data_IF_678440713632
#
_entry.id   IF_678440713632
#
_cell.length_a   1.000
_cell.length_b   1.000
_cell.length_c   1.000
_cell.angle_alpha   90.00
_cell.angle_beta   90.00
_cell.angle_gamma   90.00
#
_symmetry.space_group_name_H-M   'P 1'
#
loop_
_entity.id
_entity.type
_entity.pdbx_description
1 polymer ?
#
# COMPACT_ATOMS: atom_id res chain seq x y z
N UNK A 1 55.29 -9.35 7.02
CA UNK A 1 55.65 -9.75 8.70
C UNK A 1 54.05 -9.68 8.99
N UNK A 2 53.95 -11.43 9.44
CA UNK A 2 52.97 -11.44 10.59
C UNK A 2 51.37 -11.61 10.33
N UNK A 3 50.82 -12.61 10.33
CA UNK A 3 49.17 -12.83 11.03
C UNK A 3 48.82 -12.97 12.45
N UNK A 4 47.87 -12.89 12.26
CA UNK A 4 47.02 -13.73 13.68
C UNK A 4 45.74 -13.69 13.80
N UNK A 5 43.91 -13.70 13.46
CA UNK A 5 43.89 -15.05 13.84
C UNK A 5 43.24 -15.31 14.65
N UNK A 6 41.24 -15.80 14.56
CA UNK A 6 40.84 -16.51 15.67
C UNK A 6 40.67 -15.72 17.26
N UNK A 7 39.36 -16.38 17.61
CA UNK A 7 37.85 -17.31 17.47
C UNK A 7 37.55 -16.69 18.82
N UNK A 8 35.64 -16.97 18.52
CA UNK A 8 34.89 -17.23 19.56
C UNK A 8 34.78 -17.56 20.97
N UNK A 9 34.07 -16.85 21.67
CA UNK A 9 33.06 -17.56 22.25
C UNK A 9 31.76 -17.21 22.64
N UNK A 10 30.52 -17.81 23.35
CA UNK A 10 29.65 -17.43 23.92
C UNK A 10 29.04 -17.98 25.15
N UNK A 11 28.90 -17.54 26.40
CA UNK A 11 28.55 -18.69 27.60
C UNK A 11 27.77 -17.49 28.05
N UNK A 12 26.71 -18.40 28.21
CA UNK A 12 25.10 -18.27 28.68
C UNK A 12 25.25 -18.35 30.85
N UNK A 13 23.95 -17.46 31.05
CA UNK A 13 22.93 -17.49 32.25
C UNK A 13 23.62 -17.71 33.62
N UNK A 14 22.17 -16.68 34.34
CA UNK A 14 21.70 -17.07 35.38
C UNK A 14 20.64 -16.70 35.63
N UNK A 15 19.21 -17.39 36.05
CA UNK A 15 17.88 -16.51 36.87
C UNK A 15 18.30 -16.33 37.80
N UNK A 16 17.42 -15.16 38.60
CA UNK A 16 17.37 -15.24 40.08
C UNK A 16 15.60 -14.93 40.20
N UNK A 17 15.25 -15.88 40.85
CA UNK A 17 13.49 -15.91 41.18
C UNK A 17 13.29 -15.04 42.74
N UNK A 18 12.42 -14.37 42.64
CA UNK A 18 11.26 -13.78 43.71
C UNK A 18 11.13 -13.56 44.96
N UNK A 19 10.63 -12.59 45.44
CA UNK A 19 9.55 -13.16 46.61
C UNK A 19 8.62 -12.46 47.10
N UNK A 20 7.71 -12.92 47.34
CA UNK A 20 6.12 -12.62 48.17
C UNK A 20 5.44 -11.11 48.10
N UNK A 21 4.40 -11.30 48.21
CA UNK A 21 2.84 -10.34 48.24
C UNK A 21 1.75 -10.62 48.03
N UNK A 22 1.01 -11.46 48.80
CA UNK A 22 -0.04 -12.53 49.16
C UNK A 22 -1.32 -11.65 49.84
N UNK A 23 -2.57 -11.51 49.02
CA UNK A 23 -3.62 -11.41 49.99
C UNK A 23 -5.09 -11.39 48.40
N UNK A 24 -5.59 -13.03 48.20
CA UNK A 24 -6.74 -13.60 49.45
C UNK A 24 -7.77 -13.18 48.74
N UNK A 25 -8.72 -14.30 48.44
CA UNK A 25 -10.16 -14.35 48.10
C UNK A 25 -10.95 -15.25 49.35
N UNK A 26 -12.50 -15.31 49.05
CA UNK A 26 -13.02 -16.36 48.95
C UNK A 26 -14.58 -15.83 48.57
N UNK A 27 -15.98 -16.80 48.06
CA UNK A 27 -15.48 -17.71 47.10
C UNK A 27 -16.68 -17.60 46.20
N UNK A 28 -16.84 -18.50 45.13
CA UNK A 28 -18.09 -18.65 43.99
C UNK A 28 -18.81 -19.69 44.97
N UNK A 29 -20.17 -19.67 44.43
CA UNK A 29 -21.15 -20.68 44.43
C UNK A 29 -22.20 -20.32 43.20
N UNK A 30 -22.19 -21.55 42.43
CA UNK A 30 -23.18 -22.24 41.45
C UNK A 30 -24.56 -21.08 40.87
N UNK A 31 -24.98 -21.75 39.89
CA UNK A 31 -25.67 -21.12 38.55
C UNK A 31 -26.90 -22.06 38.85
N UNK A 32 -28.43 -21.82 38.02
CA UNK A 32 -28.83 -22.49 36.71
C UNK A 32 -29.71 -21.51 35.55
N UNK A 33 -29.34 -22.13 34.63
CA UNK A 33 -30.50 -22.00 33.53
C UNK A 33 -31.65 -22.06 33.53
N UNK A 34 -32.31 -20.77 32.60
CA UNK A 34 -33.64 -20.99 32.36
C UNK A 34 -34.12 -19.45 31.90
N UNK A 35 -34.94 -19.19 30.45
CA UNK A 35 -35.53 -18.73 29.70
C UNK A 35 -36.49 -17.99 30.22
N UNK A 36 -37.07 -16.81 29.52
CA UNK A 36 -37.89 -16.23 28.85
C UNK A 36 -38.35 -14.64 29.28
N UNK A 37 -37.95 -13.66 28.18
CA UNK A 37 -39.28 -13.15 27.27
C UNK A 37 -39.39 -11.45 28.23
N UNK A 38 -39.18 -10.98 27.21
CA UNK A 38 -39.23 -9.06 26.87
C UNK A 38 -40.36 -8.19 28.12
N UNK A 39 -39.34 -6.57 27.78
CA UNK A 39 -40.01 -5.89 27.67
C UNK A 39 -39.24 -4.20 27.72
N UNK A 40 -39.39 -4.12 26.26
CA UNK A 40 -39.55 -2.64 25.95
C UNK A 40 -38.54 -1.47 26.49
N UNK A 41 -37.64 -0.98 25.09
CA UNK A 41 -37.78 0.78 25.14
C UNK A 41 -36.85 1.36 25.66
N UNK A 42 -35.93 2.13 24.82
CA UNK A 42 -35.27 3.22 25.06
C UNK A 42 -33.98 3.40 23.40
N UNK A 43 -34.60 4.25 22.07
CA UNK A 43 -33.39 4.53 21.75
C UNK A 43 -32.43 5.39 21.79
N UNK A 44 -31.20 5.16 22.30
CA UNK A 44 -30.20 6.19 22.77
C UNK A 44 -29.00 6.23 21.39
N UNK A 45 -29.19 6.93 20.26
CA UNK A 45 -28.12 6.68 19.51
C UNK A 45 -27.02 7.27 20.02
N UNK A 46 -26.08 6.12 19.90
CA UNK A 46 -24.65 6.75 20.31
C UNK A 46 -24.46 7.31 18.68
N UNK A 47 -23.44 8.41 18.86
CA UNK A 47 -23.58 9.21 17.42
C UNK A 47 -22.12 8.70 17.75
N UNK A 48 -21.93 8.03 16.46
CA UNK A 48 -19.98 7.62 15.69
C UNK A 48 -18.95 9.11 15.97
N UNK A 49 -18.23 8.73 16.77
CA UNK A 49 -16.69 9.51 17.14
C UNK A 49 -16.92 11.07 15.83
N UNK A 50 -17.44 11.93 16.18
CA UNK A 50 -17.10 12.85 14.54
C UNK A 50 -15.46 12.85 14.55
N UNK A 51 -15.39 12.66 13.30
CA UNK A 51 -13.76 12.91 12.57
C UNK A 51 -13.30 14.11 13.13
N UNK A 52 -12.33 13.84 13.78
CA UNK A 52 -11.56 15.00 14.18
C UNK A 52 -10.89 15.54 12.90
N UNK A 53 -11.15 16.54 12.18
CA UNK A 53 -10.35 17.68 11.34
C UNK A 53 -8.86 17.84 11.87
N UNK A 54 -7.96 17.16 10.97
CA UNK A 54 -6.34 17.55 11.32
C UNK A 54 -6.22 18.75 11.19
N UNK A 55 -5.59 19.67 12.39
CA UNK A 55 -4.71 20.78 12.24
C UNK A 55 -4.24 21.07 10.93
N UNK A 56 -4.06 20.48 10.15
CA UNK A 56 -3.01 20.50 8.89
C UNK A 56 -4.22 20.60 7.86
N UNK A 57 -5.17 20.00 8.41
CA UNK A 57 -6.26 20.30 6.66
C UNK A 57 -6.64 21.56 7.25
N UNK A 58 -7.01 22.01 8.30
CA UNK A 58 -7.31 23.90 8.17
C UNK A 58 -6.85 25.16 7.96
N UNK A 59 -5.36 24.42 8.00
CA UNK A 59 -4.05 25.52 7.68
C UNK A 59 -4.44 25.27 6.29
N UNK A 60 -4.33 24.41 5.65
CA UNK A 60 -4.38 23.97 3.93
C UNK A 60 -5.67 24.56 3.53
N UNK A 61 -6.79 24.47 4.06
CA UNK A 61 -8.13 25.23 3.49
C UNK A 61 -7.99 26.70 3.61
N UNK A 62 -7.40 27.19 4.68
CA UNK A 62 -7.38 29.03 4.90
C UNK A 62 -6.33 29.11 4.32
N UNK A 63 -5.29 29.13 4.01
CA UNK A 63 -4.19 28.62 2.86
C UNK A 63 -4.84 28.83 1.51
N UNK A 64 -6.02 28.22 1.10
CA UNK A 64 -6.48 28.07 -0.16
C UNK A 64 -7.32 28.87 -0.57
N UNK A 65 -8.29 29.04 0.37
CA UNK A 65 -9.17 30.26 0.65
C UNK A 65 -8.32 31.90 0.41
N UNK A 66 -7.01 32.07 0.21
CA UNK A 66 -6.48 33.49 0.25
C UNK A 66 -6.20 33.87 -1.12
N UNK A 67 -6.55 35.28 -2.04
CA UNK A 67 -6.10 35.50 -2.79
C UNK A 67 -4.94 35.96 -3.23
N UNK A 68 -4.19 35.83 -4.57
CA UNK A 68 -2.75 36.08 -4.42
C UNK A 68 -2.05 37.35 -3.64
N UNK A 69 -3.02 38.20 -3.74
CA UNK A 69 -2.51 39.41 -3.02
C UNK A 69 -2.79 39.29 -1.33
N UNK A 70 -3.54 38.60 -0.73
CA UNK A 70 -3.55 38.34 0.64
C UNK A 70 -2.50 37.63 0.81
N UNK A 71 -2.33 36.14 -0.04
CA UNK A 71 -0.96 35.70 0.13
C UNK A 71 0.52 36.54 0.31
N UNK A 72 0.21 37.69 -0.43
CA UNK A 72 1.68 38.14 -0.35
C UNK A 72 1.69 39.33 0.54
N UNK A 73 0.52 39.54 1.10
CA UNK A 73 0.17 40.05 2.25
C UNK A 73 0.80 39.42 3.54
N UNK A 74 0.63 38.27 4.20
CA UNK A 74 0.78 37.18 4.75
C UNK A 74 2.11 37.25 4.70
N UNK A 75 2.72 36.89 3.22
CA UNK A 75 4.24 36.49 3.47
C UNK A 75 5.19 37.87 4.14
N UNK A 76 4.65 38.98 3.83
CA UNK A 76 5.17 40.06 3.89
C UNK A 76 5.17 40.38 5.41
N UNK A 77 3.72 39.74 6.20
CA UNK A 77 3.52 40.23 7.54
C UNK A 77 4.62 38.99 8.41
N UNK A 78 4.46 38.10 8.02
CA UNK A 78 5.52 37.00 8.28
C UNK A 78 7.13 37.38 7.93
N UNK A 79 7.12 37.42 7.18
CA UNK A 79 8.68 38.37 7.23
C UNK A 79 9.12 39.49 8.14
N UNK A 80 8.32 40.29 8.44
CA UNK A 80 8.40 41.62 8.89
C UNK A 80 7.82 41.00 10.72
N UNK A 81 7.41 39.64 11.10
CA UNK A 81 7.26 39.55 12.41
C UNK A 81 7.79 38.61 13.02
N UNK A 82 8.04 37.70 12.29
CA UNK A 82 9.19 36.99 12.55
C UNK A 82 10.37 37.06 13.73
N UNK A 83 10.75 35.81 14.70
CA UNK A 83 11.78 36.50 15.93
C UNK A 83 12.71 36.46 15.20
N UNK A 84 12.86 35.75 13.96
CA UNK A 84 14.33 35.93 13.35
C UNK A 84 14.17 35.88 12.03
N UNK A 85 13.85 36.92 11.35
CA UNK A 85 14.21 37.74 10.12
C UNK A 85 14.97 36.59 8.96
N UNK A 86 16.31 36.81 9.65
CA UNK A 86 17.09 36.21 8.92
C UNK A 86 17.04 34.76 7.87
N UNK A 87 16.21 33.45 9.47
CA UNK A 87 15.88 32.73 8.90
C UNK A 87 15.00 32.11 8.04
N UNK A 88 14.11 33.48 7.28
CA UNK A 88 13.53 33.28 6.66
C UNK A 88 14.05 33.93 5.13
N UNK A 89 14.94 33.08 5.17
CA UNK A 89 15.85 33.55 3.62
C UNK A 89 14.89 33.03 2.58
N UNK A 90 15.47 33.54 1.05
CA UNK A 90 14.64 32.82 -0.15
C UNK A 90 15.04 31.68 -0.80
N UNK A 91 16.24 31.08 0.24
CA UNK A 91 16.73 29.51 0.40
C UNK A 91 14.97 28.39 1.23
N UNK A 92 14.66 29.19 2.16
CA UNK A 92 13.74 28.28 2.88
C UNK A 92 13.05 28.87 2.80
N UNK A 93 12.14 30.00 1.85
CA UNK A 93 11.14 30.47 1.22
C UNK A 93 10.28 29.00 -0.03
N UNK A 94 11.96 28.90 -0.49
CA UNK A 94 11.67 28.00 -2.15
C UNK A 94 11.71 26.83 -1.42
N UNK A 95 12.41 25.85 -0.23
CA UNK A 95 12.00 24.83 0.36
C UNK A 95 10.51 24.48 0.13
N UNK A 96 9.98 25.70 1.72
CA UNK A 96 8.68 25.44 1.84
C UNK A 96 7.45 25.44 0.85
N UNK A 97 7.79 25.99 -0.49
CA UNK A 97 7.43 26.73 -1.54
C UNK A 97 7.33 24.95 -2.00
N UNK A 98 8.44 24.18 -2.35
CA UNK A 98 9.01 23.05 -3.00
C UNK A 98 7.87 21.99 -2.18
N UNK A 99 8.06 21.84 -0.88
CA UNK A 99 7.55 21.03 0.28
C UNK A 99 5.65 21.00 0.01
N UNK A 100 5.47 22.55 0.05
CA UNK A 100 4.15 22.62 -0.34
C UNK A 100 3.91 21.88 -1.31
N UNK A 101 4.26 22.31 -2.72
CA UNK A 101 3.36 21.76 -3.77
C UNK A 101 3.78 19.73 -3.95
N UNK A 102 4.84 19.59 -3.49
CA UNK A 102 4.90 18.35 -2.79
C UNK A 102 3.26 17.29 -2.22
N UNK A 103 3.06 17.70 -0.72
CA UNK A 103 2.18 17.63 -0.63
C UNK A 103 0.98 18.08 -1.04
N UNK A 104 0.67 19.20 -2.18
CA UNK A 104 -0.59 18.99 -2.63
C UNK A 104 -0.59 18.55 -4.07
N UNK A 105 0.49 17.97 -4.54
CA UNK A 105 0.47 16.83 -5.63
C UNK A 105 1.38 15.77 -5.05
N UNK A 106 0.57 14.79 -4.28
CA UNK A 106 1.14 13.96 -3.77
C UNK A 106 1.49 12.18 -5.01
N UNK A 107 1.03 12.34 -6.03
CA UNK A 107 0.61 11.26 -7.14
C UNK A 107 1.70 11.71 -8.37
N UNK A 108 1.92 13.21 -8.51
CA UNK A 108 2.94 13.33 -9.83
C UNK A 108 4.14 14.05 -9.40
N UNK A 109 4.85 14.02 -8.29
CA UNK A 109 6.54 14.54 -7.49
C UNK A 109 6.35 13.61 -7.17
N UNK A 110 7.65 13.24 -6.93
CA UNK A 110 8.70 12.52 -6.24
C UNK A 110 10.49 13.08 -6.20
N UNK A 111 10.72 13.18 -5.06
CA UNK A 111 12.30 13.29 -5.11
C UNK A 111 12.99 12.55 -4.62
N UNK A 112 13.97 12.51 -6.20
CA UNK A 112 14.80 11.09 -5.76
C UNK A 112 15.88 11.77 -5.06
N UNK A 113 16.23 11.10 -4.16
CA UNK A 113 17.67 11.06 -3.42
C UNK A 113 18.92 10.35 -4.51
N UNK A 114 19.68 11.58 -4.74
CA UNK A 114 20.72 11.34 -5.67
C UNK A 114 21.97 10.17 -5.98
N UNK A 115 21.44 9.26 -4.93
CA UNK A 115 22.75 7.87 -4.29
C UNK A 115 21.90 6.90 -4.22
N UNK A 116 20.20 6.42 -4.74
CA UNK A 116 20.20 5.12 -4.39
C UNK A 116 19.78 4.89 -6.68
N UNK A 117 21.24 4.37 -6.41
CA UNK A 117 20.23 3.18 -7.26
C UNK A 117 19.60 2.18 -6.39
N UNK A 118 18.34 1.95 -6.34
CA UNK A 118 17.42 1.29 -5.85
C UNK A 118 18.23 -0.66 -6.27
N UNK A 119 19.46 -0.76 -5.36
CA UNK A 119 19.85 -2.11 -6.04
C UNK A 119 18.38 -2.88 -5.77
N UNK A 120 18.25 -3.35 -6.32
CA UNK A 120 16.47 -3.49 -6.43
C UNK A 120 16.49 -5.04 -5.44
N UNK A 121 15.55 -4.64 -4.80
CA UNK A 121 15.09 -5.27 -3.55
C UNK A 121 14.79 -6.58 -4.71
N UNK A 122 15.58 -8.06 -3.97
CA UNK A 122 16.24 -8.98 -4.57
C UNK A 122 14.55 -9.88 -5.56
N UNK A 123 14.43 -9.91 -6.81
CA UNK A 123 13.26 -9.98 -7.38
C UNK A 123 12.48 -10.58 -6.99
N UNK A 124 10.90 -10.41 -6.69
CA UNK A 124 10.09 -11.25 -5.87
C UNK A 124 9.91 -12.27 -6.30
N UNK A 125 9.79 -13.78 -5.82
CA UNK A 125 9.86 -14.89 -6.57
C UNK A 125 8.25 -15.17 -6.77
N UNK A 126 7.78 -15.34 -7.37
CA UNK A 126 6.76 -16.07 -7.88
C UNK A 126 6.23 -17.32 -7.41
N UNK A 127 5.28 -17.66 -6.57
CA UNK A 127 4.71 -17.97 -5.39
C UNK A 127 2.93 -18.47 -5.89
N UNK A 128 2.65 -19.51 -5.92
CA UNK A 128 1.49 -20.08 -5.91
C UNK A 128 1.14 -21.63 -5.32
N UNK A 129 -0.07 -21.71 -4.57
CA UNK A 129 -0.71 -22.37 -3.77
C UNK A 129 -2.77 -22.22 -4.28
N UNK A 130 -3.17 -23.56 -3.27
CA UNK A 130 -4.57 -23.87 -3.60
C UNK A 130 -4.81 -23.70 -2.14
N UNK A 131 -5.61 -22.85 -1.68
CA UNK A 131 -6.20 -22.75 -0.55
C UNK A 131 -7.68 -23.06 -0.03
N UNK A 132 -7.71 -23.71 0.74
CA UNK A 132 -8.55 -24.84 1.01
C UNK A 132 -9.13 -25.96 -0.17
N UNK A 133 -10.36 -25.95 -1.17
CA UNK A 133 -10.70 -26.88 -1.97
C UNK A 133 -10.53 -25.97 -3.43
N UNK A 134 -11.31 -24.63 -3.76
CA UNK A 134 -11.93 -24.06 -4.19
C UNK A 134 -10.91 -22.63 -4.61
N UNK A 135 -9.88 -22.15 -4.06
CA UNK A 135 -9.08 -20.69 -3.98
C UNK A 135 -8.10 -21.14 -4.58
N UNK A 136 -7.55 -20.25 -5.26
CA UNK A 136 -6.01 -20.69 -5.57
C UNK A 136 -5.55 -19.40 -5.04
N UNK A 137 -3.71 -19.60 -4.81
CA UNK A 137 -3.32 -18.03 -4.24
C UNK A 137 -2.03 -18.10 -5.64
N UNK A 138 -2.05 -16.44 -5.70
CA UNK A 138 -1.01 -16.64 -6.32
C UNK A 138 -0.19 -14.97 -5.77
N UNK A 139 0.79 -15.41 -5.68
CA UNK A 139 2.06 -14.12 -5.19
C UNK A 139 2.99 -13.77 -6.59
N UNK A 140 2.13 -12.69 -7.13
CA UNK A 140 3.15 -12.43 -8.29
C UNK A 140 4.61 -12.12 -8.33
N UNK A 141 4.97 -11.80 -7.26
CA UNK A 141 6.77 -11.18 -6.99
C UNK A 141 6.83 -10.05 -8.45
N UNK A 142 8.06 -9.85 -8.94
CA UNK A 142 8.24 -8.95 -9.87
C UNK A 142 8.08 -9.20 -11.16
N UNK A 143 7.65 -8.56 -12.37
CA UNK A 143 6.59 -8.44 -13.13
C UNK A 143 7.94 -9.00 -13.87
N UNK A 144 7.93 -10.32 -14.83
CA UNK A 144 8.96 -10.90 -15.35
C UNK A 144 8.09 -11.60 -16.40
N UNK A 145 8.72 -11.71 -17.47
CA UNK A 145 8.69 -13.15 -18.07
C UNK A 145 8.78 -14.37 -17.56
N UNK A 146 9.24 -14.91 -17.24
CA UNK A 146 9.23 -15.47 -16.32
C UNK A 146 8.35 -16.14 -15.55
N UNK A 147 8.04 -15.22 -13.99
CA UNK A 147 6.96 -14.95 -13.30
C UNK A 147 5.84 -15.22 -14.31
N UNK A 148 5.47 -14.48 -15.55
CA UNK A 148 4.27 -14.67 -16.15
C UNK A 148 3.97 -16.07 -16.61
N UNK A 149 5.12 -16.74 -17.07
CA UNK A 149 5.44 -18.47 -17.49
C UNK A 149 5.00 -19.25 -15.97
N UNK A 150 5.13 -19.17 -15.21
CA UNK A 150 4.95 -19.89 -14.17
C UNK A 150 3.17 -18.96 -13.55
N UNK A 151 3.04 -17.78 -13.36
CA UNK A 151 1.16 -17.70 -13.49
C UNK A 151 0.34 -18.50 -14.33
N UNK A 152 0.90 -18.47 -15.64
CA UNK A 152 -0.04 -19.68 -16.79
C UNK A 152 -0.09 -20.54 -16.32
N UNK A 153 1.08 -21.60 -16.15
CA UNK A 153 1.71 -23.07 -15.74
C UNK A 153 0.07 -22.93 -14.19
N UNK A 154 0.43 -22.03 -13.43
CA UNK A 154 -0.59 -22.15 -12.00
C UNK A 154 -1.77 -22.20 -12.29
N UNK A 155 -2.09 -20.76 -13.32
CA UNK A 155 -3.77 -20.60 -13.91
C UNK A 155 -4.02 -22.03 -14.72
N UNK A 156 -3.65 -22.95 -15.71
CA UNK A 156 -3.96 -24.39 -15.53
C UNK A 156 -3.84 -24.88 -14.76
N UNK A 157 -3.11 -25.50 -14.04
CA UNK A 157 -3.37 -26.24 -12.58
C UNK A 157 -4.46 -26.00 -11.97
N UNK A 158 -5.26 -24.64 -12.04
CA UNK A 158 -6.43 -24.12 -11.33
C UNK A 158 -7.67 -24.50 -11.94
N UNK A 159 -7.44 -24.33 -13.37
CA UNK A 159 -8.67 -24.44 -14.17
C UNK A 159 -8.94 -26.07 -14.19
N UNK A 160 -7.50 -27.31 -14.19
CA UNK A 160 -7.89 -28.49 -13.52
C UNK A 160 -8.47 -29.16 -12.80
N UNK A 161 -8.38 -28.08 -11.56
CA UNK A 161 -8.69 -28.06 -10.54
C UNK A 161 -10.12 -28.11 -10.02
N UNK A 162 -10.65 -26.84 -11.51
CA UNK A 162 -11.94 -26.54 -11.24
C UNK A 162 -11.80 -25.20 -9.85
N UNK A 163 -10.85 -24.59 -9.87
CA UNK A 163 -11.01 -23.85 -9.06
C UNK A 163 -12.10 -22.46 -9.47
N UNK A 164 -12.59 -21.86 -8.49
CA UNK A 164 -14.04 -20.78 -8.29
C UNK A 164 -12.99 -19.10 -8.28
N UNK A 165 -12.41 -19.49 -7.41
CA UNK A 165 -11.71 -18.21 -6.96
C UNK A 165 -10.42 -17.83 -6.77
N UNK A 166 -9.32 -16.87 -7.50
CA UNK A 166 -8.12 -16.30 -7.22
C UNK A 166 -7.92 -15.25 -6.45
N UNK A 167 -7.09 -15.25 -5.42
CA UNK A 167 -6.15 -14.35 -4.79
C UNK A 167 -5.06 -13.94 -5.71
N UNK A 168 -4.87 -12.59 -6.12
CA UNK A 168 -3.70 -12.03 -6.72
C UNK A 168 -2.70 -11.53 -5.39
N UNK A 169 -1.67 -11.63 -4.92
CA UNK A 169 -0.65 -10.89 -4.09
C UNK A 169 -0.18 -10.08 -4.93
N UNK A 170 0.12 -8.65 -4.72
CA UNK A 170 1.04 -7.73 -5.29
C UNK A 170 1.81 -6.96 -4.82
N UNK A 171 1.69 -7.39 -3.33
CA UNK A 171 2.39 -6.81 -2.24
C UNK A 171 4.25 -6.82 -1.96
N UNK A 172 4.80 -7.55 -3.35
CA UNK A 172 6.08 -7.81 -3.59
C UNK A 172 6.28 -7.64 -4.73
N UNK A 173 5.48 -7.28 -5.55
CA UNK A 173 5.83 -6.62 -6.84
C UNK A 173 6.91 -5.41 -7.36
N UNK A 174 7.49 -5.03 -6.44
CA UNK A 174 8.82 -4.26 -6.92
C UNK A 174 9.85 -4.95 -7.73
N UNK A 175 9.97 -3.87 -9.12
CA UNK A 175 10.44 -4.56 -10.32
C UNK A 175 10.56 -3.30 -11.18
N UNK A 176 10.85 -3.22 -11.86
CA UNK A 176 11.61 -2.43 -13.22
C UNK A 176 10.45 -2.18 -13.68
N UNK A 177 9.79 -0.98 -14.42
CA UNK A 177 8.73 0.05 -14.72
C UNK A 177 8.05 -0.89 -16.58
N UNK A 178 7.55 -1.97 -16.23
CA UNK A 178 7.58 -2.78 -17.59
C UNK A 178 6.18 -2.73 -17.62
N UNK A 179 5.75 -1.70 -17.75
CA UNK A 179 3.87 -1.99 -18.45
C UNK A 179 3.72 -3.07 -19.52
N UNK A 180 4.12 -3.09 -20.33
CA UNK A 180 4.03 -4.61 -21.18
C UNK A 180 3.72 -5.84 -20.20
N UNK A 181 4.75 -5.99 -19.54
CA UNK A 181 4.43 -7.50 -18.75
C UNK A 181 2.87 -7.36 -17.86
N UNK A 182 2.91 -5.77 -17.52
CA UNK A 182 1.18 -6.00 -16.82
C UNK A 182 0.71 -5.98 -17.30
N UNK A 183 0.43 -5.22 -18.46
CA UNK A 183 -0.47 -5.53 -19.75
C UNK A 183 -0.74 -7.32 -20.24
N UNK A 184 0.25 -8.42 -20.40
CA UNK A 184 0.14 -9.67 -20.65
C UNK A 184 -0.42 -10.18 -19.08
N UNK A 185 0.31 -9.80 -17.88
CA UNK A 185 -0.65 -10.32 -16.78
C UNK A 185 -1.97 -10.20 -17.03
N UNK A 186 -2.55 -9.52 -16.83
CA UNK A 186 -3.55 -8.50 -17.00
C UNK A 186 -4.68 -9.02 -17.95
N UNK A 187 -4.47 -9.35 -19.71
CA UNK A 187 -5.18 -10.35 -20.36
C UNK A 187 -5.23 -11.84 -19.69
N UNK A 188 -4.94 -12.23 -18.50
CA UNK A 188 -5.23 -13.74 -18.28
C UNK A 188 -6.88 -13.65 -17.38
N UNK A 189 -7.14 -12.08 -16.91
CA UNK A 189 -8.11 -11.90 -15.84
C UNK A 189 -9.56 -11.12 -16.70
N UNK A 190 -8.74 -9.95 -17.74
CA UNK A 190 -9.37 -9.22 -18.27
C UNK A 190 -9.79 -9.93 -19.83
N UNK A 191 -11.61 -9.63 -19.88
CA UNK A 191 -12.05 -9.96 -21.16
C UNK A 191 -11.51 -9.08 -22.35
N UNK A 192 -11.46 -9.97 -23.49
CA UNK A 192 -11.15 -9.81 -25.02
C UNK A 192 -11.81 -8.40 -25.16
N UNK A 193 -10.88 -7.53 -25.57
CA UNK A 193 -11.24 -6.06 -26.47
C UNK A 193 -11.48 -4.91 -25.32
N UNK A 194 -10.77 -5.18 -24.02
CA UNK A 194 -11.20 -4.14 -22.97
C UNK A 194 -10.05 -3.43 -22.79
N UNK A 195 -9.75 -2.00 -23.02
CA UNK A 195 -8.87 -1.02 -22.58
C UNK A 195 -8.61 -1.03 -21.40
N UNK A 196 -7.05 -1.90 -20.83
CA UNK A 196 -6.73 -2.07 -19.90
C UNK A 196 -5.66 -0.82 -19.16
N UNK A 197 -5.18 -0.53 -19.84
CA UNK A 197 -4.50 1.17 -19.15
C UNK A 197 -3.77 2.07 -20.35
N UNK A 198 -4.11 3.07 -20.32
CA UNK A 198 -2.62 4.12 -21.24
C UNK A 198 -2.07 4.90 -20.25
N UNK A 199 -0.86 5.21 -21.49
CA UNK A 199 0.36 5.73 -21.21
C UNK A 199 0.25 7.16 -21.77
N UNK A 200 -0.45 8.27 -20.88
CA UNK A 200 -0.16 9.54 -21.98
C UNK A 200 1.15 10.57 -21.59
N UNK A 201 1.39 10.78 -22.62
CA UNK A 201 2.97 11.58 -23.11
C UNK A 201 2.60 13.15 -22.94
N UNK A 202 3.43 13.77 -21.86
CA UNK A 202 2.90 15.15 -21.82
C UNK A 202 2.92 15.97 -23.39
N UNK A 203 3.89 15.30 -24.25
CA UNK A 203 4.11 16.31 -25.93
C UNK A 203 4.17 15.68 -26.74
N UNK A 204 3.36 15.83 -27.61
CA UNK A 204 3.68 15.72 -29.43
C UNK A 204 3.62 13.99 -29.59
N UNK A 205 3.66 13.07 -28.72
CA UNK A 205 3.64 11.91 -28.74
C UNK A 205 1.58 10.98 -28.94
N UNK A 206 1.68 9.99 -29.58
CA UNK A 206 0.94 9.34 -29.61
C UNK A 206 0.72 8.30 -27.98
N UNK A 207 -1.07 8.64 -27.71
CA UNK A 207 -0.73 8.04 -26.11
C UNK A 207 -0.65 6.81 -26.40
N UNK A 208 -0.30 5.75 -25.63
CA UNK A 208 -0.04 4.08 -26.00
C UNK A 208 -1.03 3.51 -25.31
N UNK A 209 -1.79 2.89 -25.99
CA UNK A 209 -3.16 2.29 -25.08
C UNK A 209 -2.75 0.87 -25.04
N UNK A 210 -2.85 -0.42 -23.71
CA UNK A 210 -2.64 -1.28 -23.57
C UNK A 210 -4.39 -1.65 -23.72
N UNK A 211 -4.43 -2.90 -24.62
CA UNK A 211 -5.43 -3.71 -24.57
C UNK A 211 -6.07 -5.33 -24.45
N UNK A 212 -6.89 -5.58 -24.18
CA UNK A 212 -6.88 -7.23 -23.99
C UNK A 212 -7.30 -7.66 -25.26
N UNK A 213 -6.50 -8.33 -25.76
CA UNK A 213 -6.81 -9.14 -27.09
C UNK A 213 -6.84 -10.52 -27.02
N UNK A 214 -6.95 -11.06 -26.11
CA UNK A 214 -7.94 -12.49 -25.65
C UNK A 214 -8.72 -12.58 -24.70
N UNK A 215 -9.19 -13.95 -25.01
CA UNK A 215 -10.37 -14.63 -23.97
C UNK A 215 -9.41 -14.44 -22.54
N UNK A 216 -9.82 -14.27 -21.51
CA UNK A 216 -9.23 -14.82 -20.04
C UNK A 216 -9.07 -15.59 -19.86
N UNK A 217 -7.58 -16.74 -19.22
CA UNK A 217 -7.61 -17.53 -18.64
C UNK A 217 -8.06 -18.17 -17.37
N UNK A 218 -8.45 -17.33 -16.85
CA UNK A 218 -9.31 -16.93 -15.43
C UNK A 218 -10.89 -16.39 -15.54
N UNK A 219 -11.89 -17.18 -14.99
CA UNK A 219 -13.23 -16.69 -14.78
C UNK A 219 -13.55 -16.93 -13.64
N UNK A 220 -14.08 -15.96 -12.45
CA UNK A 220 -14.47 -16.63 -11.40
C UNK A 220 -14.28 -15.19 -10.25
N UNK A 221 -14.12 -15.77 -9.22
CA UNK A 221 -14.31 -14.45 -8.20
C UNK A 221 -12.83 -14.59 -8.60
N UNK A 222 -12.51 -12.48 -8.48
CA UNK A 222 -10.72 -12.24 -8.17
C UNK A 222 -10.88 -11.52 -6.95
N UNK A 223 -9.89 -11.41 -5.96
CA UNK A 223 -9.11 -10.95 -5.10
C UNK A 223 -7.84 -10.15 -5.40
N UNK A 224 -7.48 -9.33 -5.00
CA UNK A 224 -6.75 -8.32 -5.13
C UNK A 224 -5.94 -8.08 -3.69
N UNK A 225 -4.82 -8.07 -3.32
CA UNK A 225 -4.10 -7.83 -2.42
C UNK A 225 -2.88 -6.90 -2.55
N UNK A 226 -3.06 -5.72 -2.56
CA UNK A 226 -1.72 -4.22 -2.40
C UNK A 226 -1.61 -4.06 -1.18
N UNK A 227 -0.87 -3.00 -0.74
CA UNK A 227 0.24 -2.32 -0.11
C UNK A 227 0.87 -1.09 -0.33
N UNK A 228 1.10 -0.34 0.76
CA UNK A 228 1.65 0.71 0.61
C UNK A 228 2.97 1.05 -0.45
N UNK A 229 3.52 -0.47 -0.99
CA UNK A 229 4.68 -0.48 -1.51
C UNK A 229 4.37 -1.08 -2.91
N UNK A 230 3.01 -1.15 -2.94
CA UNK A 230 2.41 -1.65 -4.24
C UNK A 230 2.32 -0.44 -5.38
N UNK A 231 3.43 -0.25 -6.36
CA UNK A 231 3.32 0.49 -7.12
C UNK A 231 3.77 0.56 -8.62
N UNK A 232 3.84 1.37 -9.52
CA UNK A 232 3.70 1.44 -11.01
C UNK A 232 2.78 0.50 -11.51
N UNK A 233 3.73 -0.61 -12.44
CA UNK A 233 3.25 -1.10 -13.28
C UNK A 233 1.95 -2.20 -12.55
N UNK A 234 2.21 -2.56 -11.28
CA UNK A 234 1.65 -3.11 -10.27
C UNK A 234 -0.07 -2.53 -10.20
N UNK A 235 0.28 -1.05 -9.82
CA UNK A 235 -1.12 -0.46 -9.66
C UNK A 235 -1.94 -0.40 -11.10
N UNK A 236 -0.79 -0.11 -11.86
CA UNK A 236 -1.97 -0.21 -13.35
C UNK A 236 -2.46 -1.66 -13.53
N UNK A 237 -1.81 -2.71 -13.10
CA UNK A 237 -2.12 -4.30 -13.06
C UNK A 237 -3.82 -4.16 -12.31
N UNK A 238 -3.41 -3.60 -10.78
CA UNK A 238 -4.32 -4.00 -9.70
C UNK A 238 -5.72 -3.10 -10.39
N UNK A 239 -5.44 -1.58 -10.92
CA UNK A 239 -6.83 -0.88 -11.49
C UNK A 239 -7.47 -1.93 -12.54
N UNK A 240 -6.18 -2.73 -13.37
CA UNK A 240 -7.47 -2.99 -14.64
C UNK A 240 -7.83 -4.12 -14.05
N UNK A 241 -6.97 -5.29 -13.35
CA UNK A 241 -7.78 -6.33 -12.52
C UNK A 241 -9.54 -5.94 -11.37
N UNK A 242 -9.42 -4.83 -11.03
CA UNK A 242 -10.55 -4.22 -10.05
C UNK A 242 -11.62 -4.27 -11.12
N UNK A 243 -11.47 -3.43 -12.24
CA UNK A 243 -12.51 -2.81 -13.11
C UNK A 243 -13.07 -3.86 -14.31
N UNK A 244 -12.03 -4.75 -14.28
CA UNK A 244 -12.75 -5.77 -15.80
C UNK A 244 -12.31 -7.33 -15.26
N UNK A 245 -11.71 -7.64 -14.16
CA UNK A 245 -11.58 -8.98 -13.93
C UNK A 245 -12.88 -9.63 -13.03
#
# INVERSE_FOLDING_TARGET
MMRRLLLSAVITGVAATQLFGQSAMPPAETRPEGAARALQGSPSTTAAPSASRSSASVITELVSSLSPAELQTVLSLIKSNFVNADTLNDAELARATVQGLLARLPHGLMLLTGKENPQGAPPGNFYSEIIGEHTGYVRLGSLTNGNLQALDKSLSAFTAKKLTAIIVDLRASQSPNDLAVAAEVAKRFCPKGKVLFSVRRPTGREDRVFTSDRDPAFRGLLMILADGDTSGPAEALASALRFYG
#
